data_IF_200551301755
#
_entry.id   IF_200551301755
#
_cell.length_a   1.000
_cell.length_b   1.000
_cell.length_c   1.000
_cell.angle_alpha   90.00
_cell.angle_beta   90.00
_cell.angle_gamma   90.00
#
_symmetry.space_group_name_H-M   'P 1'
#
loop_
_entity.id
_entity.type
_entity.pdbx_description
1 polymer ?
#
# COMPACT_ATOMS: atom_id res chain seq x y z
N UNK A 1 3.53 11.66 2.87
CA UNK A 1 2.81 10.97 4.08
C UNK A 1 2.96 9.37 3.97
N UNK A 2 3.20 9.00 5.40
CA UNK A 2 2.70 7.51 5.31
C UNK A 2 1.64 6.72 6.60
N UNK A 3 0.77 6.39 5.81
CA UNK A 3 -0.51 5.46 6.11
C UNK A 3 -0.45 4.27 5.89
N UNK A 4 -1.78 3.86 7.28
CA UNK A 4 -2.27 2.12 7.33
C UNK A 4 -3.45 2.38 6.42
N UNK A 5 -4.01 1.70 5.57
CA UNK A 5 -5.16 1.48 5.05
C UNK A 5 -5.62 0.09 6.00
N UNK A 6 -7.15 -0.02 6.12
CA UNK A 6 -7.54 -1.42 6.73
C UNK A 6 -8.78 -1.77 5.70
N UNK A 7 -8.93 -1.23 4.71
CA UNK A 7 -9.75 -1.36 3.95
C UNK A 7 -9.82 -2.88 3.14
N UNK A 8 -11.03 -3.25 2.64
CA UNK A 8 -11.24 -4.70 2.04
C UNK A 8 -10.24 -5.09 1.06
N UNK A 9 -10.28 -4.27 -0.04
CA UNK A 9 -9.68 -4.15 -1.08
C UNK A 9 -8.50 -4.12 -0.68
N UNK A 10 -7.55 -3.60 0.25
CA UNK A 10 -6.30 -3.16 0.37
C UNK A 10 -5.76 -4.38 1.11
N UNK A 11 -7.07 -5.29 1.92
CA UNK A 11 -6.43 -6.74 2.49
C UNK A 11 -6.13 -7.71 1.28
N UNK A 12 -7.22 -7.47 0.72
CA UNK A 12 -7.36 -8.48 -0.57
C UNK A 12 -5.98 -8.42 -1.39
N UNK A 13 -5.78 -7.08 -2.14
CA UNK A 13 -4.96 -6.54 -3.43
C UNK A 13 -3.43 -7.28 -2.06
N UNK A 14 -3.28 -7.17 -0.90
CA UNK A 14 -2.29 -7.67 -0.34
C UNK A 14 -1.73 -8.74 0.28
N UNK A 15 -2.91 -9.85 0.52
CA UNK A 15 -3.59 -11.11 1.35
C UNK A 15 -3.02 -10.37 2.59
N UNK A 16 -2.21 -9.27 3.07
CA UNK A 16 -2.44 -9.00 4.59
C UNK A 16 -3.40 -8.62 5.43
N UNK A 17 -3.23 -7.81 6.66
CA UNK A 17 -4.62 -7.89 7.30
C UNK A 17 -4.50 -5.81 7.14
N UNK A 18 -3.26 -5.42 6.34
CA UNK A 18 -3.87 -4.04 6.15
C UNK A 18 -2.55 -3.79 5.02
N UNK A 19 -2.56 -2.70 4.29
CA UNK A 19 -1.59 -2.10 3.40
C UNK A 19 -0.89 -0.54 3.99
N UNK A 20 0.59 -0.52 4.13
CA UNK A 20 1.18 0.73 4.01
C UNK A 20 1.64 1.42 3.07
N UNK A 21 1.15 2.58 2.85
CA UNK A 21 1.56 3.18 1.19
C UNK A 21 2.46 4.71 2.21
N UNK A 22 3.49 5.08 1.09
CA UNK A 22 3.76 6.25 1.12
C UNK A 22 3.03 6.93 -0.12
N UNK A 23 2.47 7.94 0.23
CA UNK A 23 2.18 9.18 -0.75
C UNK A 23 2.75 10.48 -0.96
N UNK A 24 2.93 10.46 -2.54
CA UNK A 24 4.21 11.72 -2.58
C UNK A 24 3.32 12.46 -4.29
N UNK A 25 3.67 13.23 -4.41
CA UNK A 25 3.25 14.26 -5.53
C UNK A 25 3.83 13.15 -7.09
N UNK A 26 3.10 13.35 -8.24
CA UNK A 26 3.26 13.11 -9.46
C UNK A 26 4.55 13.63 -9.90
N UNK A 27 5.14 14.66 -9.32
CA UNK A 27 6.07 15.39 -10.29
C UNK A 27 7.55 14.93 -9.12
N UNK A 28 7.19 14.47 -8.02
CA UNK A 28 8.14 14.04 -7.24
C UNK A 28 8.59 12.65 -7.24
N UNK A 29 7.94 12.02 -8.29
CA UNK A 29 8.74 10.27 -8.58
C UNK A 29 8.69 9.85 -10.09
N UNK A 30 9.52 9.08 -10.17
CA UNK A 30 10.11 8.86 -11.58
C UNK A 30 10.37 7.57 -11.44
N UNK A 31 10.08 6.30 -12.90
CA UNK A 31 10.39 5.05 -12.52
C UNK A 31 11.83 5.25 -13.71
N UNK A 32 12.82 4.56 -12.43
CA UNK A 32 14.29 4.45 -12.93
C UNK A 32 14.81 3.27 -13.87
N UNK A 33 13.72 2.28 -13.74
CA UNK A 33 13.86 1.22 -14.55
C UNK A 33 12.73 -0.32 -14.79
N UNK A 34 13.08 -0.63 -15.40
CA UNK A 34 11.56 -1.83 -15.35
C UNK A 34 10.50 -1.12 -15.84
N UNK A 35 9.27 -1.88 -16.59
CA UNK A 35 8.29 -1.42 -16.99
C UNK A 35 7.03 -2.19 -15.91
N UNK A 36 6.46 -1.81 -15.02
CA UNK A 36 4.93 -2.43 -13.95
C UNK A 36 3.97 -2.29 -14.47
N UNK A 37 3.64 -3.88 -14.83
CA UNK A 37 2.19 -4.05 -15.14
C UNK A 37 1.00 -3.41 -14.55
N UNK A 38 0.19 -2.78 -14.89
CA UNK A 38 -1.17 -2.33 -14.95
C UNK A 38 -1.86 -3.69 -14.28
N UNK A 39 -2.30 -2.99 -13.44
CA UNK A 39 -4.34 -3.65 -12.68
C UNK A 39 -5.09 -2.57 -12.44
N UNK A 40 -6.17 -2.46 -13.05
CA UNK A 40 -7.23 -1.32 -13.00
C UNK A 40 -8.12 -2.23 -11.59
N UNK A 41 -8.24 -1.46 -10.69
CA UNK A 41 -9.18 -1.81 -9.59
C UNK A 41 -10.34 -0.70 -9.95
N UNK A 42 -11.26 -1.13 -9.84
CA UNK A 42 -12.59 -0.44 -9.74
C UNK A 42 -12.80 -0.37 -7.79
N UNK A 43 -12.75 0.58 -7.43
CA UNK A 43 -12.90 0.31 -5.28
C UNK A 43 -14.34 0.56 -5.16
N UNK A 44 -14.64 0.10 -4.30
CA UNK A 44 -16.08 -0.02 -3.59
C UNK A 44 -16.64 1.40 -3.64
N UNK A 45 -15.84 2.59 -3.58
CA UNK A 45 -16.22 4.16 -3.71
C UNK A 45 -16.41 4.40 -5.18
N UNK A 46 -16.52 3.68 -6.11
CA UNK A 46 -16.41 3.66 -7.33
C UNK A 46 -15.15 4.66 -8.44
N UNK A 47 -14.27 4.73 -7.57
CA UNK A 47 -13.18 5.60 -8.05
C UNK A 47 -11.97 4.40 -8.91
N UNK A 48 -11.35 4.48 -10.05
CA UNK A 48 -10.56 3.61 -10.60
C UNK A 48 -9.15 4.24 -9.84
N UNK A 49 -9.00 2.89 -9.34
CA UNK A 49 -7.46 2.73 -8.40
C UNK A 49 -6.53 1.82 -9.33
N UNK A 50 -5.50 2.61 -10.04
CA UNK A 50 -4.29 2.28 -11.48
C UNK A 50 -3.25 1.33 -10.14
N UNK A 51 -3.56 0.09 -10.02
CA UNK A 51 -2.15 -0.62 -9.07
C UNK A 51 -1.08 -1.25 -10.43
N UNK A 52 0.16 -0.97 -10.25
CA UNK A 52 1.34 -1.13 -10.35
C UNK A 52 2.19 -2.24 -9.69
N UNK A 53 2.45 -3.16 -10.36
CA UNK A 53 3.01 -4.04 -9.57
C UNK A 53 4.01 -4.90 -10.65
N UNK A 54 5.75 -5.18 -10.34
CA UNK A 54 6.50 -6.04 -11.39
C UNK A 54 6.03 -7.43 -11.52
N UNK A 55 6.06 -6.99 -12.91
CA UNK A 55 5.22 -8.73 -13.62
C UNK A 55 6.04 -10.18 -13.57
N UNK A 56 7.30 -9.86 -12.73
CA UNK A 56 7.97 -10.94 -12.83
C UNK A 56 7.79 -11.57 -10.98
N UNK A 57 7.65 -11.27 -10.17
CA UNK A 57 7.69 -11.47 -9.22
C UNK A 57 6.08 -11.24 -8.32
N UNK A 58 5.68 -10.72 -8.51
CA UNK A 58 4.10 -9.99 -8.01
C UNK A 58 3.88 -8.63 -7.40
N UNK A 59 5.39 -8.33 -6.96
CA UNK A 59 5.22 -7.43 -6.04
C UNK A 59 4.70 -6.08 -6.51
N UNK A 60 3.42 -5.75 -5.50
CA UNK A 60 3.08 -4.39 -5.74
C UNK A 60 3.81 -3.05 -5.53
N UNK A 61 4.18 -1.85 -6.44
CA UNK A 61 5.16 -1.70 -6.76
C UNK A 61 4.90 0.14 -6.16
N UNK A 62 3.35 0.85 -6.73
CA UNK A 62 2.77 2.34 -6.82
C UNK A 62 1.52 1.99 -7.27
N UNK A 63 0.97 3.12 -6.54
CA UNK A 63 -0.77 3.25 -7.09
C UNK A 63 -1.09 4.72 -7.42
N UNK A 64 -2.05 4.80 -8.61
CA UNK A 64 -2.31 6.09 -8.78
C UNK A 64 -4.11 5.97 -8.74
N UNK A 65 -4.45 6.99 -9.54
CA UNK A 65 -6.04 7.36 -9.69
C UNK A 65 -5.74 7.96 -10.89
N UNK A 66 -7.11 8.65 -11.28
CA UNK A 66 -7.66 9.35 -12.76
C UNK A 66 -8.08 10.64 -11.93
N UNK A 67 -7.85 11.48 -13.44
CA UNK A 67 -7.98 12.50 -13.18
C UNK A 67 -7.30 13.56 -12.26
N UNK A 68 -8.00 14.37 -10.99
CA UNK A 68 -7.40 14.84 -10.14
C UNK A 68 -6.69 13.94 -9.33
N UNK A 69 -6.92 13.07 -8.82
CA UNK A 69 -5.75 11.50 -8.26
C UNK A 69 -4.86 10.87 -9.05
N UNK A 70 -4.51 11.35 -10.22
CA UNK A 70 -3.46 11.15 -10.88
C UNK A 70 -1.85 12.05 -10.07
N UNK A 71 -2.69 12.63 -9.75
CA UNK A 71 -1.68 13.77 -9.22
C UNK A 71 -0.92 13.36 -7.60
N UNK A 72 -1.96 12.03 -7.52
CA UNK A 72 -0.74 11.62 -5.68
C UNK A 72 -0.48 10.27 -6.29
N UNK A 73 0.49 9.59 -6.02
CA UNK A 73 0.97 8.19 -5.88
C UNK A 73 1.52 7.70 -5.02
N UNK A 74 0.91 6.70 -4.81
CA UNK A 74 0.93 5.69 -3.21
C UNK A 74 2.38 4.78 -3.38
N UNK A 75 3.22 4.56 -3.05
CA UNK A 75 4.34 3.63 -3.21
C UNK A 75 4.12 3.18 -1.60
N UNK A 76 4.21 1.59 -2.54
CA UNK A 76 4.11 0.28 -1.04
C UNK A 76 5.40 0.31 -0.40
N UNK A 77 5.09 0.59 1.07
CA UNK A 77 6.46 0.87 2.06
C UNK A 77 7.25 -0.96 1.68
N UNK A 78 6.53 -1.82 1.44
CA UNK A 78 7.50 -2.96 2.06
C UNK A 78 8.55 -3.32 0.85
N UNK A 79 8.15 -2.62 -0.32
CA UNK A 79 9.03 -2.71 -1.86
C UNK A 79 10.28 -1.75 -1.68
N UNK A 80 10.38 -0.49 -0.45
CA UNK A 80 11.26 0.35 -0.51
C UNK A 80 12.57 -0.28 0.60
N UNK A 81 13.84 0.50 -0.50
CA UNK A 81 14.80 -0.21 0.34
C UNK A 81 14.91 0.54 1.69
N UNK A 82 14.94 1.66 2.03
CA UNK A 82 14.74 2.93 3.02
C UNK A 82 13.21 2.72 3.95
N UNK A 83 12.69 1.55 3.96
CA UNK A 83 11.30 1.39 4.19
C UNK A 83 11.55 1.55 6.29
N UNK A 84 12.94 1.25 6.68
CA UNK A 84 12.99 1.64 8.04
C UNK A 84 12.93 3.24 8.93
N UNK A 85 13.21 3.99 7.34
CA UNK A 85 13.25 5.61 8.19
C UNK A 85 11.40 5.92 8.12
N UNK A 86 10.71 5.30 7.81
CA UNK A 86 9.29 5.61 7.70
C UNK A 86 8.26 4.75 8.17
N UNK A 87 7.46 5.80 9.15
CA UNK A 87 6.54 5.20 10.08
C UNK A 87 5.43 6.34 9.89
N UNK A 88 4.34 4.97 9.78
CA UNK A 88 2.69 5.47 9.56
C UNK A 88 2.19 6.59 10.51
N UNK A 89 1.73 7.57 10.27
CA UNK A 89 1.17 8.55 10.83
C UNK A 89 -0.52 8.38 11.22
N UNK A 90 -1.45 7.89 10.54
CA UNK A 90 -2.42 7.78 10.06
C UNK A 90 -3.21 6.37 9.39
N UNK A 91 -4.00 6.17 10.27
CA UNK A 91 -5.08 4.52 9.90
C UNK A 91 -6.18 5.20 9.32
N UNK A 92 -6.91 4.60 8.56
CA UNK A 92 -7.67 5.04 7.46
C UNK A 92 -8.41 3.35 7.28
N UNK A 93 -10.27 3.65 6.70
CA UNK A 93 -10.33 2.65 6.82
C UNK A 93 -10.84 1.70 7.87
N UNK A 94 -10.79 2.36 9.16
CA UNK A 94 -10.58 1.06 10.32
C UNK A 94 -11.84 0.56 10.68
N UNK A 95 -12.99 0.62 10.25
CA UNK A 95 -14.27 0.08 10.04
C UNK A 95 -13.75 -0.77 9.61
N UNK A 96 -12.97 -1.16 8.94
CA UNK A 96 -12.78 -2.86 7.91
C UNK A 96 -11.71 -3.63 8.87
N UNK A 97 -10.92 -2.71 9.87
CA UNK A 97 -9.78 -3.30 10.37
C UNK A 97 -10.03 -4.96 11.19
N UNK A 98 -9.38 -5.75 11.21
CA UNK A 98 -9.27 -6.89 11.35
C UNK A 98 -9.17 -6.75 12.89
N UNK A 99 -9.90 -7.59 13.70
CA UNK A 99 -10.07 -7.04 15.30
C UNK A 99 -8.81 -7.42 15.83
N UNK A 100 -8.15 -8.35 15.28
CA UNK A 100 -6.87 -8.70 16.53
C UNK A 100 -5.96 -7.89 16.22
N UNK A 101 -5.70 -6.64 15.23
CA UNK A 101 -4.82 -6.13 14.70
C UNK A 101 -3.81 -5.11 15.61
N UNK A 102 -4.80 -4.76 16.52
CA UNK A 102 -4.31 -4.33 17.34
C UNK A 102 -3.66 -4.96 19.10
N UNK A 103 -3.96 -5.97 18.79
CA UNK A 103 -3.50 -7.16 19.91
C UNK A 103 -2.38 -7.56 19.84
N UNK A 104 -1.55 -7.50 18.61
CA UNK A 104 -0.05 -7.90 18.30
C UNK A 104 0.81 -7.95 18.55
N UNK A 105 1.16 -6.97 19.94
CA UNK A 105 2.20 -6.86 20.77
C UNK A 105 1.74 -7.99 21.68
N UNK A 106 0.44 -8.21 22.76
CA UNK A 106 0.50 -8.98 23.41
C UNK A 106 0.64 -10.99 22.69
N UNK A 107 0.83 -11.18 21.66
CA UNK A 107 0.82 -12.25 21.72
C UNK A 107 2.49 -13.00 21.65
N UNK A 108 2.56 -14.26 21.59
CA UNK A 108 4.12 -14.61 22.26
C UNK A 108 5.15 -14.84 21.28
N UNK A 109 5.99 -13.70 21.18
CA UNK A 109 7.23 -13.75 19.88
C UNK A 109 7.75 -14.89 20.39
N UNK A 110 8.01 -15.84 18.82
CA UNK A 110 8.71 -16.76 19.03
C UNK A 110 9.99 -15.77 18.50
N UNK A 111 11.39 -16.04 19.12
CA UNK A 111 12.56 -15.99 17.99
C UNK A 111 13.24 -17.48 17.90
N UNK A 112 13.59 -17.01 16.32
CA UNK A 112 14.53 -18.24 15.41
C UNK A 112 15.52 -17.31 15.56
N UNK A 113 16.42 -17.10 16.62
CA UNK A 113 17.97 -16.79 16.32
C UNK A 113 18.42 -18.56 15.96
#
# INVERSE_FOLDING_TARGET
MVSICHCTDCQRLTGAAYRVTISTRRAAFTITGGEPRLYVKLGENGRRRLQYFCPNCGSPVYTTGEGEDAEEVGIRLGTINQRYEFQPRWQIWCSSELPWVQDLTALPKRSFD
#
